data_IF_039584575553
#
_entry.id   IF_039584575553
#
_cell.length_a   1.000
_cell.length_b   1.000
_cell.length_c   1.000
_cell.angle_alpha   90.00
_cell.angle_beta   90.00
_cell.angle_gamma   90.00
#
_symmetry.space_group_name_H-M   'P 1'
#
loop_
_entity.id
_entity.type
_entity.pdbx_description
1 polymer ?
#
# COMPACT_ATOMS: atom_id res chain seq x y z
N UNK A 1 8.42 -11.72 39.94
CA UNK A 1 9.37 -11.08 40.82
C UNK A 1 10.70 -12.13 40.42
N UNK A 2 11.64 -10.96 40.25
CA UNK A 2 13.43 -11.57 39.61
C UNK A 2 13.62 -12.31 41.06
N UNK A 3 14.31 -13.17 40.98
CA UNK A 3 14.74 -14.45 42.45
C UNK A 3 15.92 -13.55 42.76
N UNK A 4 16.11 -13.35 44.23
CA UNK A 4 17.45 -12.37 44.85
C UNK A 4 19.01 -13.01 44.13
N UNK A 5 18.49 -14.96 43.88
CA UNK A 5 19.73 -15.51 43.69
C UNK A 5 20.02 -15.27 42.62
N UNK A 6 19.59 -14.33 41.06
CA UNK A 6 20.18 -13.90 40.31
C UNK A 6 21.14 -12.75 40.44
N UNK A 7 20.93 -12.23 41.24
CA UNK A 7 22.11 -10.87 41.81
C UNK A 7 21.42 -9.79 41.01
N UNK A 8 20.28 -9.71 40.59
CA UNK A 8 19.77 -8.83 39.55
C UNK A 8 18.74 -7.80 40.31
N UNK A 9 18.90 -6.47 39.71
CA UNK A 9 17.90 -5.53 41.13
C UNK A 9 16.54 -5.18 40.30
N UNK A 10 15.55 -4.90 40.66
CA UNK A 10 14.31 -3.80 40.17
C UNK A 10 14.90 -2.57 39.48
N UNK A 11 14.76 -1.92 38.45
CA UNK A 11 14.88 -0.86 37.71
C UNK A 11 16.58 -0.52 37.42
N UNK A 12 17.00 -1.63 37.30
CA UNK A 12 18.42 -1.92 36.69
C UNK A 12 18.55 -2.70 35.39
N UNK A 13 19.33 -1.51 34.09
CA UNK A 13 19.45 -2.97 32.89
C UNK A 13 20.26 -3.51 33.36
N UNK A 14 21.07 -4.51 32.61
CA UNK A 14 21.87 -5.86 32.35
C UNK A 14 22.03 -6.52 31.34
N UNK A 15 23.20 -6.34 30.78
CA UNK A 15 23.54 -6.84 29.37
C UNK A 15 23.86 -8.17 29.46
N UNK A 16 24.34 -8.58 28.22
CA UNK A 16 24.46 -10.06 28.14
C UNK A 16 26.32 -9.97 27.83
N UNK A 17 27.32 -9.99 28.46
CA UNK A 17 28.58 -10.22 27.67
C UNK A 17 28.92 -11.39 26.73
N UNK A 18 29.20 -11.89 25.99
CA UNK A 18 29.41 -12.93 24.90
C UNK A 18 30.84 -12.70 24.69
N UNK A 19 31.87 -13.19 24.12
CA UNK A 19 33.32 -12.91 24.25
C UNK A 19 33.90 -13.34 22.68
N UNK A 20 32.84 -14.26 21.99
CA UNK A 20 32.53 -14.27 20.89
C UNK A 20 31.26 -14.05 19.90
N UNK A 21 31.57 -13.77 18.45
CA UNK A 21 30.74 -13.70 17.15
C UNK A 21 29.97 -15.06 17.27
N UNK A 22 29.63 -16.08 18.64
CA UNK A 22 29.06 -17.22 18.87
C UNK A 22 27.66 -17.26 19.61
N UNK A 23 27.71 -16.52 20.05
CA UNK A 23 25.88 -16.24 20.38
C UNK A 23 25.23 -14.94 20.30
N UNK A 24 23.95 -15.15 19.97
CA UNK A 24 23.24 -13.54 19.40
C UNK A 24 22.68 -12.94 20.34
N UNK A 25 23.37 -12.72 21.65
CA UNK A 25 22.71 -11.87 22.78
C UNK A 25 22.98 -10.59 23.12
N UNK A 26 22.21 -9.68 21.74
CA UNK A 26 22.93 -8.48 21.67
C UNK A 26 21.89 -7.45 22.62
N UNK A 27 20.62 -8.09 23.29
CA UNK A 27 20.03 -7.28 24.31
C UNK A 27 20.31 -7.27 25.78
N UNK A 28 19.17 -6.57 26.24
CA UNK A 28 19.44 -6.27 27.93
C UNK A 28 18.40 -6.82 28.15
N UNK A 29 18.18 -7.03 29.67
CA UNK A 29 17.60 -7.49 30.70
C UNK A 29 16.96 -6.30 31.57
N UNK A 30 15.25 -5.37 31.95
CA UNK A 30 15.22 -4.66 32.87
C UNK A 30 14.24 -5.33 33.38
N UNK A 31 13.50 -5.08 34.41
CA UNK A 31 12.36 -5.74 35.43
C UNK A 31 12.34 -7.21 35.24
N UNK A 32 13.45 -8.31 35.06
CA UNK A 32 13.09 -9.53 34.36
C UNK A 32 12.71 -9.90 33.11
N UNK A 33 12.33 -8.68 32.42
CA UNK A 33 12.37 -8.93 30.99
C UNK A 33 13.29 -8.94 29.68
N UNK A 34 13.45 -9.36 28.64
CA UNK A 34 14.63 -9.45 28.04
C UNK A 34 14.24 -8.68 26.49
N UNK A 35 15.39 -7.83 26.06
CA UNK A 35 14.99 -6.61 24.75
C UNK A 35 16.17 -6.43 24.12
N UNK A 36 15.51 -6.63 22.66
CA UNK A 36 16.65 -6.59 21.76
C UNK A 36 17.29 -5.11 21.05
N UNK A 37 16.58 -4.56 21.75
CA UNK A 37 17.35 -3.11 21.72
C UNK A 37 17.18 -1.90 22.80
N UNK A 38 17.09 -1.02 22.65
CA UNK A 38 17.06 -0.03 23.86
C UNK A 38 15.54 0.70 23.35
N UNK A 39 15.19 0.64 21.81
CA UNK A 39 14.21 1.34 21.86
C UNK A 39 12.80 0.49 21.30
N UNK A 40 12.99 -0.91 21.66
CA UNK A 40 11.78 -1.83 21.22
C UNK A 40 11.73 -2.39 21.85
N UNK A 41 10.51 -1.57 22.50
CA UNK A 41 9.58 -1.78 23.97
C UNK A 41 8.92 -3.45 24.02
N UNK A 42 8.63 -4.18 23.00
CA UNK A 42 8.21 -5.32 22.95
C UNK A 42 9.44 -6.32 23.52
N UNK A 43 9.09 -7.17 24.45
CA UNK A 43 9.79 -7.97 25.34
C UNK A 43 10.50 -9.14 24.62
N UNK A 44 11.26 -10.14 24.15
CA UNK A 44 11.59 -11.36 23.70
C UNK A 44 11.81 -12.66 24.31
N UNK A 45 11.88 -12.32 25.86
CA UNK A 45 12.36 -13.42 26.91
C UNK A 45 12.22 -12.68 27.95
N UNK A 46 12.50 -13.57 29.38
CA UNK A 46 11.53 -14.01 30.72
C UNK A 46 12.07 -14.36 31.71
N UNK A 47 12.48 -14.05 33.15
CA UNK A 47 12.88 -14.78 34.09
C UNK A 47 11.61 -15.38 34.83
N UNK A 48 11.57 -16.84 34.82
CA UNK A 48 10.80 -17.51 35.62
C UNK A 48 11.58 -17.86 36.74
N UNK A 49 11.96 -17.41 38.27
CA UNK A 49 12.74 -17.54 39.42
C UNK A 49 14.23 -17.33 38.67
N UNK A 50 14.80 -18.42 38.12
CA UNK A 50 16.57 -18.58 37.78
C UNK A 50 16.47 -18.48 36.80
N UNK A 51 15.13 -19.14 35.63
CA UNK A 51 15.40 -19.92 34.78
C UNK A 51 14.74 -18.59 33.77
N UNK A 52 16.14 -18.47 32.77
CA UNK A 52 15.80 -17.53 31.66
C UNK A 52 15.07 -18.26 30.28
N UNK A 53 13.77 -17.86 30.21
CA UNK A 53 13.05 -18.22 28.72
C UNK A 53 13.08 -17.56 28.06
N UNK A 54 13.14 -17.92 26.60
CA UNK A 54 13.35 -17.50 25.08
C UNK A 54 12.64 -17.36 24.24
N UNK A 55 11.56 -17.22 23.78
CA UNK A 55 10.53 -16.72 22.73
C UNK A 55 10.21 -17.44 21.31
N UNK A 56 11.47 -18.05 20.95
CA UNK A 56 11.90 -18.72 19.31
C UNK A 56 11.35 -17.49 18.43
N UNK A 57 11.96 -17.42 17.35
CA UNK A 57 12.35 -16.54 16.13
C UNK A 57 12.68 -16.56 14.73
N UNK A 58 12.67 -17.88 14.33
CA UNK A 58 13.05 -18.18 12.58
C UNK A 58 12.42 -18.15 11.60
N UNK A 59 12.30 -17.99 10.19
CA UNK A 59 14.00 -17.33 9.97
C UNK A 59 14.36 -16.46 8.85
N UNK A 60 15.44 -15.46 9.47
CA UNK A 60 15.70 -16.12 10.93
C UNK A 60 15.53 -15.05 12.03
N UNK A 61 16.35 -14.75 12.53
CA UNK A 61 16.28 -13.94 13.96
C UNK A 61 16.75 -14.76 15.18
N UNK A 62 16.46 -16.71 15.36
CA UNK A 62 16.70 -16.94 16.59
C UNK A 62 17.81 -16.82 17.28
N UNK A 63 17.53 -16.73 18.65
CA UNK A 63 17.75 -18.01 19.63
C UNK A 63 16.68 -19.12 19.76
N UNK A 64 17.42 -20.26 19.38
CA UNK A 64 16.66 -21.32 19.67
C UNK A 64 17.45 -21.85 20.66
N UNK A 65 16.70 -22.27 21.63
CA UNK A 65 16.78 -23.32 22.77
C UNK A 65 16.47 -24.42 22.99
N UNK A 66 16.51 -25.31 23.44
CA UNK A 66 15.19 -26.73 23.25
C UNK A 66 14.57 -26.71 24.08
N UNK A 67 13.04 -26.19 24.24
CA UNK A 67 12.11 -26.27 24.90
C UNK A 67 11.84 -24.86 25.71
N UNK A 68 12.52 -23.68 24.74
CA UNK A 68 12.31 -22.28 24.97
C UNK A 68 13.12 -22.14 26.52
N UNK A 69 14.21 -22.83 27.43
CA UNK A 69 14.75 -22.52 28.04
C UNK A 69 15.98 -22.04 27.62
N UNK A 70 16.96 -21.13 27.39
CA UNK A 70 17.80 -20.49 27.34
C UNK A 70 19.27 -20.86 28.59
N UNK A 71 18.93 -20.79 29.69
CA UNK A 71 19.68 -21.43 30.96
C UNK A 71 19.05 -20.42 32.20
N UNK A 72 20.34 -21.05 33.10
CA UNK A 72 19.81 -20.28 34.47
C UNK A 72 20.41 -19.32 35.05
N UNK A 73 20.33 -18.29 35.39
CA UNK A 73 21.51 -16.80 36.36
C UNK A 73 21.25 -17.28 37.56
N UNK A 74 22.51 -16.94 38.08
CA UNK A 74 23.07 -16.99 39.33
C UNK A 74 23.93 -16.33 39.77
N UNK A 75 23.98 -15.30 40.67
CA UNK A 75 24.95 -14.39 40.44
C UNK A 75 25.69 -13.72 39.71
N UNK A 76 24.36 -13.22 38.68
CA UNK A 76 24.57 -12.53 37.11
C UNK A 76 25.81 -13.36 36.52
N UNK A 77 25.34 -14.55 36.08
CA UNK A 77 25.91 -15.54 35.22
C UNK A 77 24.94 -16.19 34.84
N UNK A 78 24.86 -16.38 33.62
CA UNK A 78 24.28 -17.17 32.82
C UNK A 78 24.89 -18.16 32.71
N UNK A 79 23.98 -19.41 32.82
CA UNK A 79 24.71 -21.17 32.80
C UNK A 79 23.84 -21.63 30.97
N UNK A 80 24.52 -21.74 30.40
CA UNK A 80 23.33 -22.68 29.36
C UNK A 80 23.19 -23.92 29.49
N UNK A 81 22.59 -24.30 28.64
CA UNK A 81 22.31 -25.56 28.89
C UNK A 81 23.22 -26.63 27.93
N UNK A 82 23.98 -25.96 27.35
CA UNK A 82 25.50 -26.80 26.57
C UNK A 82 26.52 -26.52 27.34
N UNK A 83 26.52 -26.20 28.83
CA UNK A 83 27.34 -26.04 29.75
C UNK A 83 28.47 -24.87 29.51
N UNK A 84 28.11 -23.56 28.73
CA UNK A 84 28.61 -22.39 28.68
C UNK A 84 28.22 -21.35 29.86
N UNK A 85 29.27 -20.63 30.35
CA UNK A 85 28.83 -19.46 31.26
C UNK A 85 28.83 -18.37 30.90
N UNK A 86 28.19 -17.51 30.61
CA UNK A 86 28.29 -16.06 30.36
C UNK A 86 28.16 -15.06 31.38
N UNK A 87 28.55 -13.97 31.39
CA UNK A 87 28.54 -12.89 32.55
C UNK A 87 27.88 -11.52 31.71
N UNK A 88 26.46 -11.13 32.93
CA UNK A 88 25.75 -10.11 33.08
C UNK A 88 26.46 -9.27 33.40
N UNK A 89 26.65 -7.73 32.29
CA UNK A 89 27.24 -6.98 33.03
C UNK A 89 25.96 -5.45 33.53
N UNK A 90 26.16 -4.68 34.33
CA UNK A 90 24.80 -3.72 35.00
C UNK A 90 25.47 -2.80 33.82
N UNK A 91 24.69 -2.34 33.20
CA UNK A 91 24.82 -0.68 32.36
C UNK A 91 24.42 0.54 33.22
N UNK A 92 25.35 1.52 32.70
CA UNK A 92 25.17 2.37 33.40
C UNK A 92 25.08 3.52 32.45
N UNK A 93 23.23 3.86 32.37
CA UNK A 93 22.56 4.52 31.79
C UNK A 93 22.32 6.08 32.03
N UNK A 94 23.65 7.41 31.88
CA UNK A 94 23.44 8.18 32.68
C UNK A 94 22.59 9.36 31.85
N UNK A 95 21.40 9.68 32.45
CA UNK A 95 20.10 10.81 31.13
C UNK A 95 20.98 11.76 31.29
N UNK A 96 22.09 11.93 30.64
CA UNK A 96 21.79 13.82 29.98
C UNK A 96 23.37 13.50 28.82
N UNK A 97 23.17 14.21 27.66
CA UNK A 97 23.87 14.59 26.62
C UNK A 97 23.55 14.66 25.36
N UNK A 98 22.87 15.73 25.35
CA UNK A 98 22.52 17.14 24.12
C UNK A 98 23.78 17.64 24.21
N UNK A 99 24.59 17.91 22.79
CA UNK A 99 26.05 18.73 22.77
C UNK A 99 25.20 19.96 22.65
N UNK A 100 25.91 21.21 23.30
CA UNK A 100 25.78 21.84 23.07
C UNK A 100 26.06 23.16 21.64
N UNK A 101 24.64 23.37 20.91
CA UNK A 101 24.85 24.29 19.56
C UNK A 101 25.64 25.46 19.49
N UNK A 102 26.73 26.00 19.41
CA UNK A 102 27.32 27.53 19.44
C UNK A 102 26.60 27.66 18.25
N UNK A 103 26.31 29.46 18.23
CA UNK A 103 25.92 30.03 17.09
C UNK A 103 26.73 30.67 16.15
N UNK A 104 26.90 30.24 15.08
CA UNK A 104 27.94 30.90 14.10
C UNK A 104 26.51 31.40 12.89
N UNK A 105 26.68 32.65 12.55
CA UNK A 105 25.73 32.69 11.25
C UNK A 105 26.14 32.44 9.92
N UNK A 106 24.90 31.79 9.35
CA UNK A 106 25.10 31.09 8.20
C UNK A 106 23.69 30.93 7.46
N UNK A 107 23.17 31.10 6.14
CA UNK A 107 21.90 31.16 5.58
C UNK A 107 21.04 30.35 5.41
N UNK A 108 19.76 31.28 5.62
CA UNK A 108 18.79 30.41 5.51
C UNK A 108 18.22 29.81 4.80
N UNK A 109 18.53 27.98 4.81
CA UNK A 109 17.53 27.28 3.77
C UNK A 109 17.33 25.78 4.80
N UNK A 110 15.96 25.31 5.01
CA UNK A 110 15.48 24.51 4.80
C UNK A 110 15.23 23.87 6.37
N UNK A 111 14.33 24.32 6.96
CA UNK A 111 13.31 23.18 8.04
C UNK A 111 13.05 22.35 7.53
N UNK A 112 13.35 21.29 8.27
CA UNK A 112 12.42 19.96 7.81
C UNK A 112 10.48 20.68 8.17
N UNK A 113 10.01 19.77 6.89
CA UNK A 113 8.17 20.23 7.33
C UNK A 113 8.22 19.35 8.40
N UNK A 114 6.72 20.19 9.04
CA UNK A 114 6.11 19.49 10.24
C UNK A 114 4.98 18.41 9.29
N UNK A 115 5.51 17.03 9.43
CA UNK A 115 4.81 15.78 9.08
C UNK A 115 2.97 16.00 8.86
N UNK A 116 2.60 16.21 8.21
CA UNK A 116 1.16 16.54 7.89
C UNK A 116 -0.06 16.16 7.93
N UNK A 117 0.02 14.51 8.12
CA UNK A 117 -1.08 13.91 8.64
C UNK A 117 -1.00 13.17 9.87
N UNK A 118 0.67 13.26 11.12
CA UNK A 118 0.41 12.98 12.15
C UNK A 118 -0.44 12.52 12.77
N UNK A 119 -0.04 11.08 13.67
CA UNK A 119 -1.55 10.24 14.30
C UNK A 119 -2.56 10.42 13.09
N UNK A 120 -3.11 10.80 12.30
CA UNK A 120 -4.16 10.08 11.43
C UNK A 120 -4.25 8.92 10.93
N UNK A 121 -5.21 8.05 11.28
CA UNK A 121 -5.44 6.75 10.86
C UNK A 121 -5.93 6.56 9.32
N UNK A 122 -5.24 5.93 8.94
CA UNK A 122 -5.48 5.52 6.95
C UNK A 122 -5.51 4.16 6.92
N UNK A 123 -6.34 3.80 6.26
CA UNK A 123 -6.59 2.33 5.76
C UNK A 123 -6.69 2.24 4.15
N UNK A 124 -5.69 1.11 3.82
CA UNK A 124 -5.22 0.88 2.51
C UNK A 124 -5.48 -0.22 2.00
N UNK A 125 -6.60 -0.72 0.97
CA UNK A 125 -6.63 -1.90 0.32
C UNK A 125 -5.77 -2.00 -0.48
N UNK A 126 -5.39 -3.39 -1.07
CA UNK A 126 -4.47 -3.47 -2.09
C UNK A 126 -2.90 -2.83 -2.01
N UNK A 127 -2.58 -2.64 -0.47
CA UNK A 127 -1.86 -1.89 -0.07
C UNK A 127 -0.30 -3.54 -0.42
N UNK A 128 -0.41 -4.36 -0.75
CA UNK A 128 0.90 -5.24 -0.23
C UNK A 128 1.96 -4.63 -2.11
N UNK A 129 1.14 -4.18 -2.87
CA UNK A 129 1.72 -3.84 -4.31
C UNK A 129 1.64 -2.52 -5.15
N UNK A 130 2.42 -2.12 -5.93
CA UNK A 130 1.87 -1.21 -7.10
C UNK A 130 1.60 0.55 -6.34
N UNK A 131 0.47 0.86 -7.01
CA UNK A 131 0.12 2.42 -6.11
C UNK A 131 -0.37 1.67 -4.92
N UNK A 132 -0.84 0.94 -4.48
CA UNK A 132 -1.21 0.69 -2.89
C UNK A 132 0.45 0.54 -1.93
N UNK A 133 1.29 0.00 -2.32
CA UNK A 133 2.47 -0.10 -1.56
C UNK A 133 3.38 1.14 -1.24
N UNK A 134 2.97 2.01 -2.53
CA UNK A 134 3.56 3.13 -3.01
C UNK A 134 2.64 4.43 -1.93
N UNK A 135 1.41 4.57 -2.32
CA UNK A 135 0.55 4.84 -1.54
C UNK A 135 0.41 4.69 0.25
N UNK A 136 0.83 3.36 0.69
CA UNK A 136 1.29 3.43 2.21
C UNK A 136 2.54 3.77 2.67
N UNK A 137 3.23 3.58 2.16
CA UNK A 137 5.02 4.57 2.34
C UNK A 137 4.91 5.89 2.16
N UNK A 138 4.24 6.80 1.51
CA UNK A 138 3.95 8.14 1.25
C UNK A 138 3.05 8.62 2.10
N UNK A 139 1.84 7.75 3.03
CA UNK A 139 0.92 8.28 3.93
C UNK A 139 2.00 7.99 5.22
N UNK A 140 2.24 6.68 5.66
CA UNK A 140 3.50 6.56 6.37
C UNK A 140 4.63 7.63 6.57
N UNK A 141 5.71 7.94 5.61
CA UNK A 141 6.45 9.27 5.43
C UNK A 141 6.07 10.61 5.89
N UNK A 142 4.26 10.87 5.88
CA UNK A 142 3.81 12.26 6.41
C UNK A 142 3.14 11.72 7.92
N UNK A 143 3.57 10.59 8.87
CA UNK A 143 3.30 11.02 10.00
C UNK A 143 1.74 9.78 10.32
N UNK A 144 0.94 9.20 9.08
CA UNK A 144 0.00 8.90 9.32
C UNK A 144 -0.21 7.22 10.17
N UNK A 145 -0.95 6.79 10.44
CA UNK A 145 -0.88 5.38 11.71
C UNK A 145 -1.15 4.51 10.38
N UNK A 146 -0.84 3.57 10.11
CA UNK A 146 -1.57 2.77 8.81
C UNK A 146 -2.32 1.15 8.92
N UNK A 147 -3.48 0.92 8.45
CA UNK A 147 -3.62 -0.55 7.81
C UNK A 147 -3.46 -0.84 7.07
N UNK A 148 -2.94 -1.94 6.98
CA UNK A 148 -2.44 -2.50 5.44
C UNK A 148 -3.41 -3.34 5.17
N UNK A 149 -4.11 -3.62 4.24
CA UNK A 149 -4.78 -4.55 3.36
C UNK A 149 -5.01 -5.39 2.00
N UNK A 150 -4.35 -6.60 1.94
CA UNK A 150 -4.52 -7.30 1.06
C UNK A 150 -4.69 -8.75 0.88
N UNK A 151 -4.30 -9.50 0.46
CA UNK A 151 -4.61 -11.07 0.08
C UNK A 151 -3.36 -11.71 -0.31
N UNK A 152 -2.33 -10.99 0.15
CA UNK A 152 -0.54 -11.31 0.03
C UNK A 152 -0.40 -11.15 1.19
N UNK A 153 0.21 -12.02 2.56
CA UNK A 153 0.36 -11.95 3.75
C UNK A 153 1.52 -11.55 4.42
N UNK A 154 2.65 -12.22 3.47
CA UNK A 154 4.20 -12.13 3.17
C UNK A 154 4.84 -10.79 2.60
N UNK A 155 3.73 -10.57 1.34
CA UNK A 155 3.79 -9.23 0.92
C UNK A 155 3.45 -7.97 1.86
N UNK A 156 2.49 -7.83 2.39
CA UNK A 156 1.83 -7.37 3.67
C UNK A 156 3.10 -6.54 4.71
N UNK A 157 3.56 -7.96 5.15
CA UNK A 157 4.37 -7.71 6.47
C UNK A 157 5.97 -6.87 5.43
N UNK A 158 6.25 -7.04 4.85
CA UNK A 158 7.44 -6.19 3.92
C UNK A 158 6.82 -4.74 3.84
N UNK A 159 5.63 -4.03 3.62
CA UNK A 159 5.17 -2.89 3.64
C UNK A 159 4.86 -2.44 5.08
N UNK A 160 4.76 -3.52 5.76
CA UNK A 160 4.81 -3.38 7.12
C UNK A 160 6.29 -2.15 7.31
N UNK A 161 7.14 -3.10 7.20
CA UNK A 161 8.23 -3.02 7.48
C UNK A 161 8.67 -1.90 6.78
N UNK A 162 8.65 -1.80 5.65
CA UNK A 162 8.98 -0.26 4.28
C UNK A 162 7.98 0.86 5.31
N UNK A 163 6.92 0.55 6.21
CA UNK A 163 6.40 2.36 6.82
C UNK A 163 6.67 2.40 8.12
N UNK A 164 7.12 1.60 9.15
CA UNK A 164 7.60 1.75 10.57
C UNK A 164 9.09 2.13 10.29
N UNK A 165 9.55 1.87 9.25
CA UNK A 165 10.67 2.59 8.79
C UNK A 165 10.57 3.87 8.72
N UNK A 166 9.37 4.58 8.23
CA UNK A 166 9.02 6.09 8.38
C UNK A 166 8.91 6.37 9.59
N UNK A 167 8.98 6.04 10.54
CA UNK A 167 8.31 6.11 12.16
C UNK A 167 7.14 6.32 12.45
N UNK A 168 6.10 5.54 12.02
CA UNK A 168 5.06 5.55 12.03
C UNK A 168 4.06 3.89 12.62
N UNK A 169 3.37 3.90 13.49
CA UNK A 169 2.93 2.74 13.44
C UNK A 169 1.93 2.00 12.74
N UNK A 170 2.15 0.95 12.19
CA UNK A 170 1.29 0.45 11.22
C UNK A 170 0.91 -1.04 11.80
N UNK A 171 -0.11 -1.55 11.19
CA UNK A 171 -0.61 -3.02 11.13
C UNK A 171 -1.07 -3.55 9.19
N UNK A 172 -0.83 -4.91 9.96
CA UNK A 172 -1.17 -5.65 8.28
C UNK A 172 -2.56 -6.92 8.71
N UNK A 173 -3.17 -6.71 7.92
CA UNK A 173 -4.31 -7.66 7.91
C UNK A 173 -4.80 -8.24 6.54
N UNK A 174 -4.58 -9.38 6.40
CA UNK A 174 -4.95 -10.24 5.06
C UNK A 174 -6.31 -10.11 4.97
N UNK A 175 -6.79 -9.54 3.76
CA UNK A 175 -7.84 -9.48 3.78
C UNK A 175 -8.57 -9.78 1.62
N UNK A 176 -9.57 -10.06 1.59
CA UNK A 176 -10.07 -10.59 0.04
C UNK A 176 -11.21 -9.36 0.49
N UNK A 177 -11.19 -8.49 -0.60
CA UNK A 177 -12.47 -7.19 -0.85
C UNK A 177 -13.77 -7.85 -1.37
N UNK A 178 -13.45 -8.95 -1.80
CA UNK A 178 -14.72 -9.67 -2.06
C UNK A 178 -15.54 -10.38 -1.34
N UNK A 179 -15.04 -10.28 -0.16
CA UNK A 179 -15.37 -10.84 1.17
C UNK A 179 -16.14 -10.29 2.24
N UNK A 180 -17.01 -9.85 2.37
CA UNK A 180 -18.54 -8.61 3.55
C UNK A 180 -17.63 -8.97 4.73
N UNK A 181 -17.70 -10.07 5.17
CA UNK A 181 -17.08 -10.44 6.58
C UNK A 181 -15.64 -10.28 6.61
N UNK A 182 -14.75 -10.39 5.75
CA UNK A 182 -13.29 -9.52 6.04
C UNK A 182 -12.86 -8.39 5.75
N UNK A 183 -14.03 -7.59 4.59
CA UNK A 183 -13.88 -5.99 5.02
C UNK A 183 -14.95 -5.22 6.34
N UNK A 184 -15.79 -6.26 7.41
CA UNK A 184 -16.26 -5.99 8.54
C UNK A 184 -15.22 -5.81 9.45
N UNK A 185 -14.51 -7.56 9.36
CA UNK A 185 -13.35 -7.20 10.22
C UNK A 185 -12.24 -6.48 10.14
N UNK A 186 -12.17 -6.21 8.53
CA UNK A 186 -10.91 -5.05 8.76
C UNK A 186 -11.21 -3.23 9.12
N UNK A 187 -12.80 -3.60 8.86
CA UNK A 187 -12.90 -1.91 9.78
C UNK A 187 -13.44 -1.90 11.12
N UNK A 188 -13.18 -3.30 11.70
CA UNK A 188 -13.68 -3.48 13.55
C UNK A 188 -11.77 -3.03 13.65
N UNK A 189 -10.94 -3.76 13.03
CA UNK A 189 -9.72 -3.79 13.79
C UNK A 189 -9.02 -2.72 13.75
N UNK A 190 -9.73 -2.03 12.39
CA UNK A 190 -8.85 -0.58 12.23
C UNK A 190 -9.15 0.10 13.13
N UNK A 191 -11.00 0.13 13.21
CA UNK A 191 -10.99 0.86 14.32
C UNK A 191 -10.43 1.13 15.63
N UNK A 192 -10.24 -0.51 16.39
CA UNK A 192 -9.43 -0.56 17.65
C UNK A 192 -8.52 -0.46 17.73
N UNK A 193 -7.55 -0.42 16.68
CA UNK A 193 -6.06 0.35 17.02
C UNK A 193 -6.34 1.79 16.43
N UNK A 194 -7.11 2.68 15.86
CA UNK A 194 -7.42 3.56 15.66
C UNK A 194 -8.03 4.34 16.90
N UNK A 195 -8.33 3.83 17.92
CA UNK A 195 -8.91 4.55 19.47
C UNK A 195 -10.42 4.54 19.40
N UNK A 196 -10.90 4.14 18.07
CA UNK A 196 -12.34 3.85 17.85
C UNK A 196 -12.61 4.67 16.24
N UNK A 197 -12.14 5.40 16.16
CA UNK A 197 -11.45 6.16 14.64
C UNK A 197 -11.12 5.52 13.41
N UNK A 198 -11.64 6.05 12.17
CA UNK A 198 -10.79 5.68 10.96
C UNK A 198 -11.22 7.23 10.54
N UNK A 199 -9.77 8.05 10.04
CA UNK A 199 -9.88 9.22 9.45
C UNK A 199 -9.89 9.27 8.10
N UNK A 200 -9.01 8.18 7.47
CA UNK A 200 -9.31 8.44 5.67
C UNK A 200 -9.02 6.68 5.38
N UNK A 201 -10.38 6.18 4.91
CA UNK A 201 -10.14 4.84 4.05
C UNK A 201 -9.67 4.80 2.39
N UNK A 202 -8.86 4.22 1.91
CA UNK A 202 -8.37 4.09 0.34
C UNK A 202 -9.02 2.81 -0.26
N UNK A 203 -9.86 2.87 -1.06
CA UNK A 203 -9.30 1.78 -1.81
C UNK A 203 -9.43 1.96 -3.19
N UNK A 204 -7.94 1.10 -2.59
CA UNK A 204 -7.19 1.18 -4.03
C UNK A 204 -7.08 -0.62 -4.89
N UNK A 205 -7.62 -1.69 -4.16
CA UNK A 205 -7.45 -2.94 -4.37
C UNK A 205 -8.00 -3.10 -5.97
N UNK A 206 -7.70 -4.03 -6.69
CA UNK A 206 -7.86 -3.75 -8.23
C UNK A 206 -7.37 -5.36 -8.95
N UNK A 207 -7.89 -5.98 -9.83
CA UNK A 207 -6.98 -6.49 -10.70
C UNK A 207 -8.14 -6.57 -11.84
N UNK A 208 -7.09 -7.25 -13.15
CA UNK A 208 -7.71 -6.94 -14.82
C UNK A 208 -7.95 -8.33 -15.32
N UNK A 209 -8.70 -8.65 -16.72
CA UNK A 209 -8.65 -9.63 -17.36
C UNK A 209 -8.69 -9.33 -18.51
N UNK A 210 -7.62 -9.51 -19.58
CA UNK A 210 -7.90 -9.47 -20.68
C UNK A 210 -8.14 -10.52 -21.67
N UNK A 211 -9.08 -10.31 -22.55
CA UNK A 211 -9.19 -11.27 -24.03
C UNK A 211 -10.29 -10.72 -24.39
N UNK A 212 -10.53 -11.77 -25.55
CA UNK A 212 -11.95 -11.46 -25.90
C UNK A 212 -13.09 -11.85 -24.98
N UNK A 213 -14.54 -11.13 -25.36
CA UNK A 213 -15.53 -11.49 -24.06
C UNK A 213 -16.04 -12.90 -24.06
N UNK A 214 -16.24 -13.79 -24.92
CA UNK A 214 -16.33 -15.03 -25.45
C UNK A 214 -15.50 -16.48 -25.21
N UNK A 215 -14.35 -15.80 -25.16
CA UNK A 215 -13.10 -16.46 -24.82
C UNK A 215 -12.24 -15.99 -23.36
N UNK A 216 -12.92 -15.12 -22.87
CA UNK A 216 -12.56 -14.99 -21.58
C UNK A 216 -13.32 -15.88 -20.31
N UNK A 217 -13.08 -16.54 -19.37
CA UNK A 217 -14.09 -17.11 -18.25
C UNK A 217 -14.82 -16.70 -17.47
N UNK A 218 -16.16 -16.35 -17.61
CA UNK A 218 -17.05 -15.80 -16.78
C UNK A 218 -17.11 -15.46 -15.51
N UNK A 219 -16.61 -16.44 -14.71
CA UNK A 219 -15.84 -16.29 -13.54
C UNK A 219 -14.80 -15.46 -13.22
N UNK A 220 -13.82 -14.95 -14.46
CA UNK A 220 -12.73 -14.19 -14.50
C UNK A 220 -13.67 -12.82 -14.64
N UNK A 221 -14.53 -12.59 -15.52
CA UNK A 221 -15.30 -10.96 -15.76
C UNK A 221 -16.04 -10.78 -14.70
N UNK A 222 -16.78 -11.63 -13.88
CA UNK A 222 -17.35 -12.05 -12.52
C UNK A 222 -16.28 -11.13 -11.16
N UNK A 223 -15.17 -11.66 -10.85
CA UNK A 223 -13.99 -11.54 -9.72
C UNK A 223 -14.07 -10.19 -10.10
N UNK A 224 -13.55 -9.93 -11.50
CA UNK A 224 -13.19 -7.76 -11.92
C UNK A 224 -14.12 -7.49 -11.54
N UNK A 225 -15.60 -7.58 -11.49
CA UNK A 225 -16.54 -6.92 -10.85
C UNK A 225 -16.77 -7.01 -9.45
N UNK A 226 -16.38 -8.43 -8.92
CA UNK A 226 -16.82 -8.02 -7.48
C UNK A 226 -15.36 -7.45 -6.66
N UNK A 227 -14.05 -7.11 -7.63
CA UNK A 227 -12.97 -6.98 -6.89
C UNK A 227 -12.94 -5.11 -6.87
N UNK A 228 -13.25 -4.54 -8.46
CA UNK A 228 -12.66 -3.27 -8.96
C UNK A 228 -14.38 -2.18 -8.64
N UNK A 229 -15.07 -2.82 -8.43
CA UNK A 229 -16.50 -2.19 -8.01
C UNK A 229 -16.98 -2.37 -6.81
N UNK A 230 -17.60 -3.76 -6.44
CA UNK A 230 -18.35 -4.53 -5.17
C UNK A 230 -17.42 -4.42 -3.84
N UNK A 231 -15.98 -4.36 -4.56
CA UNK A 231 -15.48 -4.14 -3.08
C UNK A 231 -15.13 -2.69 -2.79
N UNK A 232 -15.00 -1.60 -3.49
CA UNK A 232 -15.50 -0.45 -3.52
C UNK A 232 -16.28 -0.06 -2.56
N UNK A 233 -17.27 -0.70 -2.84
CA UNK A 233 -19.23 -0.45 -2.48
C UNK A 233 -19.10 -0.85 -1.04
N UNK A 234 -18.10 -2.21 -0.61
CA UNK A 234 -17.93 -2.35 1.16
C UNK A 234 -17.39 -1.70 1.36
N UNK A 235 -15.89 -1.19 0.82
CA UNK A 235 -15.57 -0.48 1.66
C UNK A 235 -15.82 1.13 1.93
N UNK A 236 -16.89 1.54 1.33
CA UNK A 236 -17.21 2.67 1.56
C UNK A 236 -18.61 1.81 2.73
N UNK A 237 -19.13 0.98 2.45
CA UNK A 237 -20.26 0.74 3.58
C UNK A 237 -20.07 0.58 4.22
N UNK A 238 -18.35 -0.07 5.08
CA UNK A 238 -17.97 -0.11 6.38
C UNK A 238 -17.38 1.01 7.19
N UNK A 239 -16.86 2.00 6.25
CA UNK A 239 -15.86 3.22 6.51
C UNK A 239 -16.92 4.40 7.06
N UNK A 240 -18.43 4.98 6.03
CA UNK A 240 -18.91 5.47 6.64
C UNK A 240 -19.33 5.83 7.91
N UNK A 241 -19.81 4.63 8.54
CA UNK A 241 -20.16 4.74 10.10
C UNK A 241 -19.35 5.15 10.82
N UNK A 242 -18.13 4.96 10.73
CA UNK A 242 -17.47 5.93 11.55
C UNK A 242 -16.90 7.17 10.87
N UNK A 243 -16.75 7.75 9.86
CA UNK A 243 -16.86 8.92 9.16
C UNK A 243 -18.42 9.94 9.67
N UNK A 244 -19.19 8.97 10.16
CA UNK A 244 -20.47 9.73 10.38
C UNK A 244 -20.42 9.86 12.03
N UNK A 245 -20.13 8.67 12.33
CA UNK A 245 -19.94 8.85 13.78
C UNK A 245 -18.78 10.14 14.52
N UNK A 246 -18.08 10.32 14.29
CA UNK A 246 -16.62 11.15 14.43
C UNK A 246 -16.97 12.36 13.51
N UNK A 247 -17.97 12.61 12.47
CA UNK A 247 -18.26 14.00 11.71
C UNK A 247 -17.20 14.77 11.08
N UNK A 248 -16.44 13.68 10.32
CA UNK A 248 -14.77 13.69 9.57
C UNK A 248 -14.45 12.76 8.91
N UNK A 249 -14.07 12.71 7.73
CA UNK A 249 -13.21 11.73 7.60
C UNK A 249 -13.08 11.77 5.75
N UNK A 250 -12.42 11.02 5.68
CA UNK A 250 -12.03 10.84 3.75
C UNK A 250 -12.32 9.62 3.30
N UNK A 251 -13.13 9.29 1.99
CA UNK A 251 -13.52 8.58 1.07
C UNK A 251 -12.31 8.32 0.21
N UNK A 252 -10.98 7.93 -0.46
CA UNK A 252 -10.73 8.22 -1.54
C UNK A 252 -10.39 6.72 -2.37
N UNK A 253 -11.22 6.74 -3.64
CA UNK A 253 -11.50 5.96 -4.41
C UNK A 253 -10.17 5.69 -5.15
N UNK A 254 -9.57 5.11 -6.26
CA UNK A 254 -8.82 4.65 -7.22
C UNK A 254 -9.59 4.04 -8.37
N UNK A 255 -10.12 5.08 -8.97
CA UNK A 255 -10.85 5.47 -10.58
C UNK A 255 -9.87 4.72 -11.25
N UNK A 256 -9.86 5.08 -12.73
CA UNK A 256 -9.14 5.14 -13.58
C UNK A 256 -9.68 5.87 -14.80
N UNK A 257 -8.71 6.01 -15.78
CA UNK A 257 -9.25 6.17 -17.44
C UNK A 257 -9.84 5.60 -17.77
N UNK A 258 -10.09 4.63 -17.61
CA UNK A 258 -10.92 3.52 -18.01
C UNK A 258 -12.39 3.52 -17.29
N UNK A 259 -12.62 4.79 -16.32
CA UNK A 259 -14.29 5.35 -16.14
C UNK A 259 -14.59 6.31 -17.05
N UNK A 260 -13.94 6.58 -17.89
CA UNK A 260 -14.34 7.62 -19.37
C UNK A 260 -13.93 7.04 -20.96
N UNK A 261 -13.61 6.16 -20.64
CA UNK A 261 -13.25 4.95 -22.21
C UNK A 261 -13.32 3.95 -21.99
N UNK A 262 -14.39 3.29 -22.68
CA UNK A 262 -14.07 1.62 -22.50
C UNK A 262 -12.75 1.26 -23.06
N UNK A 263 -12.84 0.31 -22.58
CA UNK A 263 -11.16 -0.49 -22.99
C UNK A 263 -11.99 -1.66 -23.75
N UNK A 264 -11.60 -2.38 -25.01
CA UNK A 264 -11.62 -3.55 -25.39
C UNK A 264 -10.93 -4.34 -25.32
N UNK A 265 -11.76 -5.76 -25.26
CA UNK A 265 -10.73 -6.97 -24.83
C UNK A 265 -11.13 -6.90 -23.14
N UNK A 266 -11.09 -5.61 -22.45
CA UNK A 266 -11.44 -5.54 -20.69
C UNK A 266 -12.68 -5.34 -20.29
N UNK A 267 -13.88 -5.89 -21.04
CA UNK A 267 -15.49 -5.05 -20.59
C UNK A 267 -15.93 -4.85 -19.45
N UNK A 268 -15.37 -6.36 -18.24
CA UNK A 268 -16.03 -6.34 -17.33
C UNK A 268 -15.00 -5.25 -16.15
N UNK A 269 -13.69 -4.80 -15.87
CA UNK A 269 -12.78 -4.06 -16.28
C UNK A 269 -13.50 -2.25 -16.37
N UNK A 270 -14.05 -2.18 -17.97
CA UNK A 270 -14.60 -1.13 -18.15
C UNK A 270 -16.27 -0.74 -17.55
N UNK A 271 -16.97 -1.93 -17.04
CA UNK A 271 -17.88 -2.01 -16.67
C UNK A 271 -17.82 -1.40 -15.11
N UNK A 272 -16.61 -2.57 -14.50
CA UNK A 272 -16.50 -2.11 -12.86
C UNK A 272 -15.42 -0.26 -13.03
N UNK A 273 -15.25 0.03 -13.72
CA UNK A 273 -14.39 1.56 -13.54
C UNK A 273 -15.87 2.66 -13.75
N UNK A 274 -16.55 2.21 -14.96
CA UNK A 274 -17.86 3.62 -15.16
C UNK A 274 -18.68 3.18 -13.65
N UNK A 275 -19.14 1.81 -13.84
CA UNK A 275 -19.67 1.83 -12.42
C UNK A 275 -19.48 2.52 -10.94
N UNK A 276 -17.73 2.50 -11.02
CA UNK A 276 -17.52 2.96 -9.87
C UNK A 276 -17.08 4.46 -9.69
N UNK A 277 -17.59 5.03 -10.40
CA UNK A 277 -17.41 6.36 -11.09
C UNK A 277 -18.75 6.97 -10.45
N UNK A 278 -19.80 6.06 -11.01
CA UNK A 278 -21.18 6.45 -10.58
C UNK A 278 -21.37 6.01 -9.48
N UNK A 279 -21.24 5.18 -8.28
CA UNK A 279 -21.10 5.13 -7.10
C UNK A 279 -20.51 6.15 -6.48
N UNK A 280 -19.01 6.59 -6.48
CA UNK A 280 -18.30 7.72 -6.10
C UNK A 280 -19.23 8.94 -6.11
N UNK A 281 -19.74 9.35 -7.37
CA UNK A 281 -20.57 10.79 -7.77
C UNK A 281 -22.16 10.62 -6.69
N UNK A 282 -23.10 9.32 -6.31
CA UNK A 282 -23.93 9.06 -5.85
C UNK A 282 -23.49 9.68 -4.09
N UNK A 283 -22.60 8.80 -3.41
CA UNK A 283 -22.04 8.64 -2.63
C UNK A 283 -22.03 10.13 -2.30
N UNK A 284 -21.12 11.25 -3.07
CA UNK A 284 -20.86 12.56 -2.84
C UNK A 284 -22.23 13.29 -2.84
N UNK A 285 -22.98 13.01 -3.52
CA UNK A 285 -24.66 13.49 -3.43
C UNK A 285 -25.43 13.55 -1.80
N UNK A 286 -25.30 12.19 -1.07
CA UNK A 286 -26.05 11.45 -0.30
C UNK A 286 -25.40 12.02 0.94
N UNK A 287 -24.18 12.65 1.19
CA UNK A 287 -23.42 13.22 1.97
C UNK A 287 -23.64 14.90 2.64
N UNK A 288 -24.08 15.60 1.10
CA UNK A 288 -24.64 16.63 1.37
C UNK A 288 -24.61 17.40 2.76
N UNK A 289 -24.93 16.37 3.44
CA UNK A 289 -25.70 16.61 5.00
C UNK A 289 -23.99 16.60 6.45
N UNK A 290 -23.23 16.05 5.97
CA UNK A 290 -21.82 15.86 6.57
C UNK A 290 -20.50 17.22 5.63
N UNK A 291 -20.48 17.98 5.96
CA UNK A 291 -19.44 18.49 5.56
C UNK A 291 -18.18 18.36 5.40
N UNK A 292 -17.72 17.62 6.58
CA UNK A 292 -16.26 17.68 6.77
C UNK A 292 -16.11 15.81 6.29
N UNK A 293 -16.93 15.08 5.31
CA UNK A 293 -16.69 13.92 5.35
C UNK A 293 -16.58 13.96 3.59
N UNK A 294 -16.05 13.68 3.05
CA UNK A 294 -15.60 13.76 1.86
C UNK A 294 -15.36 12.48 0.88
N UNK A 295 -15.75 12.57 -0.14
CA UNK A 295 -15.55 11.27 -0.86
C UNK A 295 -14.99 11.87 -1.94
N UNK A 296 -13.73 11.48 -2.70
CA UNK A 296 -12.28 11.83 -3.60
C UNK A 296 -12.39 10.76 -4.46
N UNK A 297 -12.50 11.09 -5.76
CA UNK A 297 -11.68 10.16 -6.80
C UNK A 297 -10.30 10.50 -7.33
N UNK A 298 -9.57 9.84 -7.22
CA UNK A 298 -8.53 9.82 -8.61
C UNK A 298 -8.47 9.13 -9.35
N UNK A 299 -8.18 9.33 -10.36
CA UNK A 299 -7.95 8.94 -11.60
C UNK A 299 -6.37 8.62 -12.17
N UNK A 300 -5.97 7.66 -12.07
CA UNK A 300 -4.75 7.21 -13.04
C UNK A 300 -4.81 6.98 -14.51
N UNK A 301 -3.65 7.50 -15.42
CA UNK A 301 -3.58 7.21 -16.49
C UNK A 301 -2.76 5.45 -16.11
N UNK A 302 -2.18 5.29 -17.25
CA UNK A 302 -1.50 4.55 -17.64
C UNK A 302 -0.22 4.25 -16.49
N UNK A 303 -0.43 3.95 -15.48
CA UNK A 303 1.10 3.18 -14.51
C UNK A 303 1.98 2.58 -14.32
N UNK A 304 2.74 2.59 -14.25
CA UNK A 304 4.04 1.21 -14.36
C UNK A 304 4.23 0.37 -13.52
N UNK A 305 3.02 -0.25 -13.00
CA UNK A 305 2.70 -1.01 -11.94
C UNK A 305 2.76 -2.72 -12.41
N UNK A 306 3.12 -3.59 -11.70
CA UNK A 306 2.75 -5.12 -11.81
C UNK A 306 1.40 -5.64 -12.66
N UNK A 307 0.51 -4.55 -11.88
CA UNK A 307 -0.61 -5.06 -12.63
C UNK A 307 -0.70 -5.26 -14.22
N UNK A 308 -0.29 -5.06 -15.02
CA UNK A 308 -0.15 -5.42 -16.70
C UNK A 308 0.71 -6.66 -16.69
N UNK A 309 1.57 -7.21 -15.84
CA UNK A 309 2.28 -8.81 -16.01
C UNK A 309 1.37 -9.63 -14.86
N UNK A 310 0.89 -8.81 -13.63
CA UNK A 310 -0.13 -10.23 -12.31
C UNK A 310 -1.38 -10.17 -13.01
N UNK A 311 -2.09 -9.52 -14.06
CA UNK A 311 -3.60 -9.31 -14.36
C UNK A 311 -3.63 -10.69 -15.10
N UNK A 312 -4.54 -11.10 -15.46
CA UNK A 312 -5.54 -12.59 -16.03
C UNK A 312 -5.12 -11.62 -17.35
N UNK A 313 -4.55 -13.00 -18.34
CA UNK A 313 -4.34 -12.86 -19.90
C UNK A 313 -5.03 -14.33 -20.11
N UNK A 314 -5.88 -13.52 -20.98
CA UNK A 314 -6.50 -14.46 -21.28
C UNK A 314 -6.49 -14.29 -23.46
N UNK A 315 -5.96 -13.61 -23.89
CA UNK A 315 -5.22 -13.25 -25.32
C UNK A 315 -4.35 -14.35 -25.96
N UNK A 316 -3.69 -14.99 -25.31
CA UNK A 316 -3.01 -15.55 -25.56
C UNK A 316 -1.59 -15.39 -26.57
N UNK A 317 -1.31 -13.76 -25.91
CA UNK A 317 -0.34 -13.08 -26.66
C UNK A 317 0.27 -11.82 -25.21
N UNK A 318 1.57 -11.99 -24.99
CA UNK A 318 2.19 -11.03 -23.98
C UNK A 318 1.74 -9.29 -23.75
N UNK A 319 0.73 -9.04 -22.72
CA UNK A 319 0.09 -7.58 -22.18
C UNK A 319 1.05 -6.99 -22.36
N UNK A 320 0.91 -5.60 -22.73
CA UNK A 320 1.92 -4.63 -22.52
C UNK A 320 1.45 -3.59 -22.23
N UNK A 321 1.77 -2.61 -21.93
CA UNK A 321 0.98 -0.98 -20.94
C UNK A 321 1.11 -0.67 -22.88
N UNK A 322 -0.10 0.33 -22.90
CA UNK A 322 -0.26 1.55 -23.77
C UNK A 322 0.73 2.87 -23.30
N UNK A 323 1.71 3.25 -24.31
CA UNK A 323 2.13 3.87 -23.75
C UNK A 323 1.90 5.71 -24.07
N UNK A 324 1.77 6.76 -23.24
CA UNK A 324 3.06 6.98 -22.32
C UNK A 324 2.54 5.95 -21.02
N UNK A 325 4.14 5.68 -20.20
CA UNK A 325 3.37 5.56 -19.05
C UNK A 325 4.11 5.80 -17.76
N UNK A 326 3.21 6.00 -16.34
CA UNK A 326 3.67 7.07 -15.86
C UNK A 326 4.22 6.61 -14.74
N UNK A 327 4.88 7.36 -13.78
CA UNK A 327 5.48 6.57 -12.21
C UNK A 327 4.36 6.36 -11.36
N UNK A 328 3.89 5.59 -10.77
CA UNK A 328 3.30 5.15 -9.62
C UNK A 328 3.11 6.54 -8.71
N UNK A 329 3.80 6.50 -7.78
CA UNK A 329 4.81 7.06 -6.64
C UNK A 329 3.55 8.74 -7.21
N UNK A 330 3.64 9.44 -8.25
CA UNK A 330 2.34 9.66 -8.88
C UNK A 330 1.12 9.92 -8.13
N UNK A 331 0.65 8.88 -8.10
CA UNK A 331 -0.63 8.51 -7.71
C UNK A 331 -0.51 8.59 -6.18
N UNK A 332 0.27 8.09 -5.57
CA UNK A 332 0.92 7.98 -3.87
C UNK A 332 0.90 9.81 -3.54
N UNK A 333 1.43 10.41 -4.57
CA UNK A 333 1.52 11.46 -4.00
C UNK A 333 0.15 12.52 -4.17
N UNK A 334 -0.30 12.01 -4.74
CA UNK A 334 -1.66 12.75 -5.28
C UNK A 334 -2.95 11.91 -4.07
N UNK A 335 -2.86 10.94 -3.33
CA UNK A 335 -3.67 10.83 -2.66
C UNK A 335 -3.15 11.52 -1.06
N UNK A 336 -1.88 11.60 -0.60
CA UNK A 336 -1.16 11.72 0.34
C UNK A 336 -1.96 13.50 0.07
N UNK A 337 -1.86 14.12 -0.71
CA UNK A 337 -2.26 15.79 -1.22
C UNK A 337 -3.58 15.91 -1.10
N UNK A 338 -4.27 14.80 -1.35
CA UNK A 338 -6.05 15.06 -1.05
C UNK A 338 -6.24 14.61 0.16
N UNK A 339 -5.60 13.89 1.18
CA UNK A 339 -5.79 13.52 2.35
C UNK A 339 -5.51 14.95 3.43
N UNK A 340 -4.63 15.54 3.10
CA UNK A 340 -3.93 16.71 3.17
C UNK A 340 -4.89 18.33 3.14
N UNK A 341 -5.38 18.11 1.52
CA UNK A 341 -6.79 19.64 0.85
C UNK A 341 -7.69 18.61 0.15
N UNK A 342 -8.70 17.87 0.86
CA UNK A 342 -9.58 17.43 0.21
C UNK A 342 -10.17 17.31 -1.08
N UNK A 343 -9.95 16.60 -2.40
CA UNK A 343 -10.47 17.74 -3.57
C UNK A 343 -11.70 16.47 -3.99
N UNK A 344 -13.12 17.12 -4.66
CA UNK A 344 -13.67 15.80 -5.19
C UNK A 344 -13.00 14.71 -5.91
N UNK A 345 -12.15 15.24 -6.88
CA UNK A 345 -11.49 14.80 -8.56
C UNK A 345 -10.36 15.03 -8.65
N UNK A 346 -9.18 13.75 -8.52
CA UNK A 346 -7.96 14.77 -8.70
C UNK A 346 -7.54 13.63 -10.35
N UNK A 347 -6.59 13.83 -10.67
CA UNK A 347 -6.15 13.10 -12.28
C UNK A 347 -4.83 13.17 -12.91
N UNK A 348 -3.93 12.19 -12.68
CA UNK A 348 -2.88 11.99 -12.39
C UNK A 348 -2.22 11.21 -14.32
N UNK A 349 -1.73 12.19 -14.79
CA UNK A 349 -0.81 12.00 -15.86
C UNK A 349 -1.54 12.58 -16.88
N UNK A 350 -0.53 13.69 -17.85
CA UNK A 350 -1.08 14.46 -18.50
C UNK A 350 -1.90 14.25 -19.69
N UNK A 351 -2.05 12.45 -20.58
CA UNK A 351 -3.10 12.19 -21.07
C UNK A 351 -4.17 11.78 -21.08
N UNK A 352 -4.35 11.94 -19.87
CA UNK A 352 -5.88 11.99 -19.06
C UNK A 352 -6.75 12.75 -19.22
N UNK A 353 -5.93 14.57 -19.35
CA UNK A 353 -6.85 14.86 -19.79
C UNK A 353 -7.47 15.15 -21.02
N UNK A 354 -6.80 14.91 -21.88
CA UNK A 354 -7.18 14.57 -23.44
C UNK A 354 -7.94 13.65 -23.58
N UNK A 355 -7.98 12.24 -23.05
CA UNK A 355 -8.67 11.38 -22.98
C UNK A 355 -10.28 11.64 -22.87
N UNK A 356 -10.56 12.19 -21.81
CA UNK A 356 -11.54 12.37 -21.29
C UNK A 356 -12.43 13.41 -21.93
N UNK A 357 -12.17 14.27 -22.69
CA UNK A 357 -12.19 15.63 -23.66
C UNK A 357 -12.66 14.80 -25.01
N UNK A 358 -11.50 13.60 -25.34
CA UNK A 358 -11.90 13.21 -27.15
C UNK A 358 -12.93 12.05 -27.08
N UNK A 359 -13.23 11.87 -26.07
CA UNK A 359 -14.82 10.49 -26.26
C UNK A 359 -16.05 11.28 -26.97
N UNK A 360 -16.17 13.01 -25.92
CA UNK A 360 -17.44 13.02 -26.94
C UNK A 360 -17.10 13.75 -28.48
N UNK A 361 -15.69 13.63 -28.92
CA UNK A 361 -15.63 14.50 -29.98
C UNK A 361 -15.42 13.54 -31.46
N UNK A 362 -15.07 12.71 -30.94
CA UNK A 362 -15.19 11.11 -32.27
C UNK A 362 -16.16 10.14 -32.10
N UNK A 363 -17.06 10.02 -33.09
CA UNK A 363 -18.23 9.08 -33.37
C UNK A 363 -17.14 7.84 -33.88
N UNK A 364 -17.48 6.59 -32.77
CA UNK A 364 -16.88 5.61 -33.43
C UNK A 364 -15.79 5.36 -32.65
N UNK A 365 -15.24 6.20 -31.99
CA UNK A 365 -13.84 6.08 -31.24
C UNK A 365 -13.48 4.49 -30.56
N UNK A 366 -14.32 3.96 -30.36
CA UNK A 366 -14.61 2.90 -29.41
C UNK A 366 -13.88 1.52 -30.74
N UNK A 367 -14.81 1.66 -31.92
CA UNK A 367 -14.17 0.43 -32.77
C UNK A 367 -12.65 0.70 -33.10
N UNK A 368 -12.55 2.25 -33.21
CA UNK A 368 -10.79 2.60 -33.18
C UNK A 368 -9.89 1.92 -32.87
N UNK A 369 -10.24 2.20 -31.26
CA UNK A 369 -9.57 1.93 -30.28
C UNK A 369 -9.62 0.10 -30.01
N UNK A 370 -10.33 -0.51 -30.60
CA UNK A 370 -10.44 -1.98 -30.40
C UNK A 370 -9.46 -2.40 -31.57
N UNK A 371 -9.43 -1.96 -32.92
CA UNK A 371 -8.69 -1.62 -33.85
C UNK A 371 -7.25 -2.10 -33.16
N UNK A 372 -6.69 -0.78 -33.36
CA UNK A 372 -5.52 -0.60 -32.30
C UNK A 372 -5.45 -1.84 -31.58
N UNK A 373 -6.08 -2.05 -30.22
CA UNK A 373 -5.73 -2.87 -29.05
C UNK A 373 -5.42 -4.41 -29.95
N UNK A 374 -6.47 -4.62 -30.76
CA UNK A 374 -6.45 -5.79 -31.39
C UNK A 374 -4.96 -6.18 -32.22
N UNK A 375 -4.63 -5.20 -32.85
CA UNK A 375 -3.50 -5.06 -33.58
C UNK A 375 -1.75 -5.18 -33.04
N UNK A 376 -1.97 -4.69 -31.87
CA UNK A 376 -1.35 -4.57 -30.75
C UNK A 376 -1.04 -5.68 -29.80
N UNK A 377 -2.38 -6.81 -29.85
CA UNK A 377 -1.70 -7.80 -28.78
C UNK A 377 -1.59 -8.48 -30.02
N UNK A 378 -1.88 -8.86 -31.35
CA UNK A 378 -1.69 -10.00 -32.48
C UNK A 378 -0.05 -9.46 -32.75
N UNK A 379 0.39 -8.46 -32.30
CA UNK A 379 1.97 -8.25 -32.87
C UNK A 379 2.86 -8.53 -31.41
N UNK A 380 2.09 -8.52 -30.36
CA UNK A 380 3.01 -9.09 -29.38
C UNK A 380 3.48 -10.63 -29.29
N UNK A 381 4.19 -11.13 -28.39
CA UNK A 381 5.31 -12.21 -28.66
C UNK A 381 4.29 -13.27 -28.13
N UNK A 382 3.88 -14.32 -27.96
CA UNK A 382 2.76 -15.65 -27.76
C UNK A 382 3.20 -15.66 -26.48
N UNK A 383 2.09 -15.50 -25.18
CA UNK A 383 2.17 -16.10 -23.42
C UNK A 383 1.11 -16.74 -23.98
N UNK A 384 1.22 -17.52 -22.93
CA UNK A 384 0.41 -18.85 -22.10
C UNK A 384 -0.66 -18.02 -21.85
N UNK A 385 -2.16 -18.84 -21.45
CA UNK A 385 -3.15 -18.15 -20.74
C UNK A 385 -3.24 -18.25 -19.42
N UNK A 386 -3.42 -17.26 -18.39
CA UNK A 386 -3.61 -17.32 -16.98
C UNK A 386 -4.45 -16.19 -16.21
N UNK A 387 -5.18 -17.03 -15.01
CA UNK A 387 -6.25 -16.31 -14.07
C UNK A 387 -5.29 -15.18 -13.69
N UNK A 388 -3.93 -15.16 -14.09
CA UNK A 388 -3.18 -14.02 -12.98
C UNK A 388 -3.53 -13.59 -11.73
N UNK A 389 -3.61 -13.00 -10.73
CA UNK A 389 -3.98 -12.69 -9.10
C UNK A 389 -5.34 -12.52 -9.36
N UNK A 390 -6.39 -13.24 -10.07
CA UNK A 390 -7.45 -13.06 -9.97
C UNK A 390 -8.17 -13.76 -8.89
N UNK A 391 -7.40 -14.87 -8.42
CA UNK A 391 -8.54 -15.31 -7.79
C UNK A 391 -7.26 -15.98 -6.44
N UNK A 392 -5.97 -15.45 -6.27
CA UNK A 392 -4.97 -15.49 -5.34
C UNK A 392 -4.20 -14.57 -5.74
N UNK A 393 -3.20 -14.45 -4.39
CA UNK A 393 -2.02 -13.76 -5.20
C UNK A 393 -1.03 -13.94 -5.89
N UNK A 394 -0.34 -13.36 -6.98
CA UNK A 394 0.57 -13.73 -7.80
C UNK A 394 1.75 -14.02 -7.17
N UNK A 395 2.50 -15.07 -7.87
CA UNK A 395 3.64 -15.35 -7.81
C UNK A 395 4.77 -15.06 -7.45
N UNK A 396 6.06 -15.21 -6.92
CA UNK A 396 6.57 -13.81 -6.59
C UNK A 396 6.32 -12.52 -5.77
N UNK A 397 8.23 -11.59 -5.21
CA UNK A 397 7.97 -10.73 -4.97
C UNK A 397 7.42 -9.39 -5.22
N UNK A 398 6.48 -9.03 -4.48
CA UNK A 398 5.75 -7.86 -4.58
C UNK A 398 6.56 -6.16 -5.15
N UNK A 399 6.17 -5.69 -5.94
CA UNK A 399 6.83 -4.33 -6.51
C UNK A 399 5.75 -2.98 -6.55
N UNK A 400 6.50 -2.27 -6.39
CA UNK A 400 5.47 -1.21 -6.69
C UNK A 400 5.86 -0.62 -8.07
N UNK A 401 6.86 -0.93 -8.82
CA UNK A 401 7.20 -0.26 -10.16
C UNK A 401 6.83 -1.58 -11.25
N UNK A 402 6.62 -1.78 -12.39
CA UNK A 402 6.14 -3.08 -13.36
C UNK A 402 7.29 -3.11 -14.36
N UNK A 403 8.74 -2.03 -14.15
CA UNK A 403 9.60 -2.48 -15.07
C UNK A 403 9.25 -1.84 -16.61
N UNK A 404 8.65 -1.15 -16.86
CA UNK A 404 8.05 -0.48 -18.37
C UNK A 404 8.27 0.76 -18.83
N UNK A 405 8.90 1.26 -17.72
CA UNK A 405 8.96 2.97 -18.28
C UNK A 405 10.25 3.49 -18.92
N UNK A 406 10.07 2.92 -20.08
CA UNK A 406 10.56 3.76 -21.40
C UNK A 406 11.12 5.24 -21.28
N UNK A 407 11.97 5.57 -20.60
CA UNK A 407 12.39 7.01 -20.75
C UNK A 407 12.18 8.34 -21.60
N UNK A 408 12.26 7.46 -22.86
CA UNK A 408 12.16 8.33 -24.21
C UNK A 408 11.33 9.05 -24.49
N UNK A 409 9.90 8.46 -23.94
CA UNK A 409 9.38 9.79 -24.08
C UNK A 409 9.13 10.84 -23.97
N UNK A 410 9.39 12.01 -24.91
CA UNK A 410 9.60 13.30 -24.46
C UNK A 410 8.09 14.15 -23.93
N UNK A 411 7.74 15.14 -23.45
CA UNK A 411 6.79 15.52 -23.35
C UNK A 411 6.04 16.19 -24.61
N UNK A 412 7.29 16.88 -25.45
CA UNK A 412 6.92 17.88 -26.98
C UNK A 412 6.15 16.51 -27.13
N UNK A 413 6.41 15.34 -27.62
CA UNK A 413 5.91 13.86 -28.81
C UNK A 413 4.87 13.87 -27.94
N UNK A 414 4.16 14.05 -26.94
CA UNK A 414 3.02 13.99 -26.07
C UNK A 414 1.94 15.14 -26.60
N UNK A 415 2.56 15.82 -26.59
CA UNK A 415 1.89 17.57 -26.89
C UNK A 415 1.69 17.26 -28.80
N UNK A 416 2.34 16.88 -29.34
CA UNK A 416 2.47 16.51 -30.71
C UNK A 416 1.46 15.68 -31.26
N UNK A 417 1.32 14.68 -30.69
CA UNK A 417 0.20 13.34 -30.53
C UNK A 417 -1.29 14.29 -30.21
N UNK A 418 -1.05 14.84 -28.87
CA UNK A 418 -2.53 15.40 -28.61
C UNK A 418 -3.12 16.66 -29.56
N UNK A 419 -1.77 17.23 -30.04
CA UNK A 419 -2.40 18.44 -31.36
C UNK A 419 -2.87 17.99 -32.61
N UNK A 420 -2.43 16.98 -32.89
CA UNK A 420 -2.58 15.75 -34.06
C UNK A 420 -4.16 15.10 -34.10
N UNK A 421 -4.24 14.83 -32.72
CA UNK A 421 -6.03 14.45 -32.55
C UNK A 421 -6.93 15.13 -32.75
N UNK A 422 -6.62 16.33 -31.84
CA UNK A 422 -7.34 18.00 -32.24
C UNK A 422 -7.36 18.29 -33.33
N UNK A 423 -6.67 18.54 -34.39
CA UNK A 423 -6.08 19.05 -36.12
C UNK A 423 -7.33 18.14 -36.23
N UNK A 424 -7.05 16.63 -36.41
CA UNK A 424 -7.69 15.43 -37.27
C UNK A 424 -9.33 15.47 -37.15
N UNK A 425 -9.59 15.88 -35.73
CA UNK A 425 -11.28 16.06 -35.08
C UNK A 425 -11.98 17.13 -35.91
N UNK A 426 -11.11 18.55 -35.67
CA UNK A 426 -11.65 19.58 -36.23
C UNK A 426 -11.87 19.40 -37.22
N UNK A 427 -10.72 18.72 -38.45
CA UNK A 427 -10.82 18.62 -39.57
C UNK A 427 -12.21 17.75 -40.03
N UNK A 428 -12.48 16.54 -39.40
CA UNK A 428 -14.01 15.97 -39.48
C UNK A 428 -14.86 16.34 -39.53
N UNK A 429 -15.01 17.52 -37.88
CA UNK A 429 -16.23 18.10 -37.52
C UNK A 429 -16.31 19.21 -38.74
N UNK A 430 -15.23 19.72 -39.48
CA UNK A 430 -14.98 21.19 -40.68
C UNK A 430 -15.74 20.32 -42.13
N UNK A 431 -14.88 19.06 -42.38
CA UNK A 431 -15.56 18.48 -43.63
C UNK A 431 -16.64 17.73 -43.56
N UNK A 432 -17.30 17.52 -42.41
CA UNK A 432 -18.79 16.94 -42.51
C UNK A 432 -20.25 18.25 -42.08
N UNK A 433 -19.53 19.44 -41.51
CA UNK A 433 -20.57 20.08 -42.08
C UNK A 433 -20.19 21.32 -43.55
N UNK A 434 -19.53 20.58 -44.09
CA UNK A 434 -19.53 21.00 -45.58
C UNK A 434 -20.34 19.66 -46.36
N UNK A 435 -20.62 19.28 -46.02
CA UNK A 435 -21.49 18.31 -46.52
C UNK A 435 -23.25 17.90 -46.08
N UNK A 436 -23.14 19.22 -45.69
CA UNK A 436 -24.96 19.21 -45.27
C UNK A 436 -25.11 20.77 -45.84
#
# INVERSE_FOLDING_TARGET
>A
MIDSKTGMKPGERYSIKSSNDAHPFTGFFLDGKYYLAPDLQTAVGWLEEQEFIYDHVDSSGEPVFPNRLAGTIENLTLSMSGGERLQLIRENVSLSDEPPIQASDAEESGRPAQASLNGKLVVITGASSGIGRATAKAFACEGARLVLAARDEEALYEVLDECTECGTDAIAIATDVTVSGQMENLSKHAAEFGNGRIDIWVNNAGVGAVGAFEETPLEAHERVIQTDLVGYLRGAYVALPYFKAQQDGILINTLSLGSWVAQPYAAAYSAAKFGLRGLTEALRGELTGFPNIHVCDIYPAVMDTPGFCDGGNYTGHALKPPSPVYDPHLVADAMVACAINPRPSTTVGGTAYLARFSHFLVPRLNHLIGRFTRWGIQRSPISPLSSGNLFGPPEGERRVEGGRRDQSIKPLTILALASGLLVAGCGYVLLRSRRR
#
